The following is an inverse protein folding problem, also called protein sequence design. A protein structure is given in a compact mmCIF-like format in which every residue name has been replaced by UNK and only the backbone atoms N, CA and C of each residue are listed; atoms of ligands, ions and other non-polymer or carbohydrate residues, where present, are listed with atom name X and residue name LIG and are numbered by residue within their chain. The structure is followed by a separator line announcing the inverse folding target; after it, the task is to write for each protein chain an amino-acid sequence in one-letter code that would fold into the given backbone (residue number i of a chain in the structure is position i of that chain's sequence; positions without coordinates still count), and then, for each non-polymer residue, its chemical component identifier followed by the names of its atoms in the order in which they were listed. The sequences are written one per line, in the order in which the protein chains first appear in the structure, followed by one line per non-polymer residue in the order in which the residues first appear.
data_IF_659705584302
#
_entry.id   IF_659705584302
#
_cell.length_a   1.000
_cell.length_b   1.000
_cell.length_c   1.000
_cell.angle_alpha   90.00
_cell.angle_beta   90.00
_cell.angle_gamma   90.00
#
_symmetry.space_group_name_H-M   'P 1'
#
loop_
_entity.id
_entity.type
_entity.pdbx_description
1 polymer ?
#
# COMPACT_ATOMS: atom_id res chain seq x y z
N UNK A 1 24.42 -8.44 -4.52
CA UNK A 1 23.53 -9.27 -4.90
C UNK A 1 22.31 -9.65 -3.63
N UNK A 2 20.88 -8.46 -4.01
CA UNK A 2 20.35 -8.78 -3.27
C UNK A 2 19.66 -10.55 -3.12
N UNK A 3 19.47 -10.83 -2.05
CA UNK A 3 19.06 -12.34 -2.01
C UNK A 3 17.53 -12.00 -2.04
N UNK A 4 17.09 -12.57 -3.12
CA UNK A 4 15.70 -13.04 -2.91
C UNK A 4 14.95 -13.39 -1.65
N UNK A 5 13.60 -13.34 -0.91
CA UNK A 5 13.69 -13.97 0.41
C UNK A 5 11.90 -13.52 0.29
N UNK A 6 11.66 -13.20 -0.80
CA UNK A 6 9.79 -13.00 -0.92
C UNK A 6 9.22 -14.31 -0.53
N UNK A 7 9.29 -15.19 -0.30
CA UNK A 7 8.31 -16.42 0.10
C UNK A 7 8.26 -16.27 2.05
N UNK A 8 9.27 -15.52 2.44
CA UNK A 8 9.59 -15.26 4.19
C UNK A 8 9.54 -13.45 4.49
N UNK A 9 8.75 -13.03 3.93
CA UNK A 9 8.55 -11.71 3.98
C UNK A 9 7.17 -11.23 5.45
N UNK A 10 7.69 -10.48 6.15
CA UNK A 10 7.19 -10.29 7.42
C UNK A 10 5.24 -10.05 7.23
N UNK A 11 4.47 -10.37 7.87
CA UNK A 11 2.96 -10.30 7.64
C UNK A 11 2.86 -9.80 8.59
N UNK A 12 1.83 -8.25 8.65
CA UNK A 12 1.54 -7.37 9.21
C UNK A 12 1.92 -6.70 10.45
N UNK A 13 2.98 -6.12 9.61
CA UNK A 13 3.83 -5.40 10.33
C UNK A 13 3.43 -4.09 11.49
N UNK A 14 2.47 -3.69 11.37
CA UNK A 14 1.64 -2.93 11.63
C UNK A 14 1.08 -2.83 13.00
N UNK A 15 0.76 -4.13 13.49
CA UNK A 15 0.26 -4.66 14.63
C UNK A 15 1.29 -4.68 16.01
N UNK A 16 0.41 -4.20 17.54
CA UNK A 16 1.20 -4.24 18.21
C UNK A 16 1.89 -2.45 17.86
N UNK A 17 1.66 -1.47 16.88
CA UNK A 17 2.26 -0.26 16.91
C UNK A 17 1.66 0.59 18.16
N UNK A 18 2.45 1.59 19.19
CA UNK A 18 1.65 2.10 20.02
C UNK A 18 0.91 3.15 19.59
N UNK A 19 -0.41 3.55 19.82
CA UNK A 19 -1.13 4.47 19.27
C UNK A 19 -0.75 5.83 19.59
N UNK A 20 -1.05 6.99 18.50
CA UNK A 20 -0.39 8.34 18.78
C UNK A 20 -0.88 8.70 20.32
N UNK A 21 -2.03 8.79 20.19
CA UNK A 21 -2.96 9.29 22.24
C UNK A 21 -4.20 8.86 21.65
N UNK A 22 -5.21 9.15 22.62
CA UNK A 22 -6.24 8.60 22.28
C UNK A 22 -7.57 9.01 21.60
N UNK A 23 -8.04 8.07 20.99
CA UNK A 23 -8.93 8.30 20.18
C UNK A 23 -9.69 7.24 19.49
N UNK A 24 -10.31 7.02 18.28
CA UNK A 24 -10.63 6.38 17.53
C UNK A 24 -9.68 5.49 16.62
N UNK A 25 -9.37 4.08 16.38
CA UNK A 25 -8.45 3.66 15.25
C UNK A 25 -9.27 2.62 14.15
N UNK A 26 -8.51 3.09 13.19
CA UNK A 26 -9.42 1.92 11.75
C UNK A 26 -8.21 1.79 11.41
N UNK A 27 -8.52 0.32 11.09
CA UNK A 27 -7.25 -0.51 10.83
C UNK A 27 -7.57 -0.97 9.30
N UNK A 28 -6.80 -1.81 8.51
CA UNK A 28 -7.02 -2.96 7.72
C UNK A 28 -7.28 -4.44 8.08
N UNK A 29 -8.11 -4.95 7.95
CA UNK A 29 -8.95 -5.98 8.64
C UNK A 29 -7.87 -7.37 7.74
N UNK A 30 -7.83 -8.70 7.94
CA UNK A 30 -7.13 -9.33 7.22
C UNK A 30 -5.54 -9.32 6.98
N UNK A 31 -5.34 -10.48 6.49
CA UNK A 31 -3.97 -10.04 6.51
C UNK A 31 -2.77 -9.89 5.44
N UNK A 32 -1.56 -9.02 5.17
CA UNK A 32 -1.39 -8.69 4.39
C UNK A 32 0.19 -8.91 4.59
N UNK A 33 1.35 -9.46 3.42
CA UNK A 33 2.79 -9.21 3.67
C UNK A 33 3.42 -7.70 3.50
N UNK A 34 4.89 -7.47 3.97
CA UNK A 34 5.39 -6.18 3.92
C UNK A 34 6.06 -6.49 2.37
N UNK A 35 5.71 -6.22 1.64
CA UNK A 35 6.80 -5.70 0.29
C UNK A 35 7.40 -4.55 -0.01
N UNK A 36 8.47 -4.51 -0.98
CA UNK A 36 9.89 -3.16 0.15
C UNK A 36 10.67 -3.92 -1.23
N UNK A 37 11.61 -2.88 -1.35
CA UNK A 37 12.76 -2.28 -2.55
C UNK A 37 13.66 -3.93 -2.48
N UNK A 38 13.77 -4.58 -2.76
CA UNK A 38 14.56 -5.49 -3.48
C UNK A 38 14.43 -6.88 -2.51
N UNK A 39 13.50 -6.87 -1.96
CA UNK A 39 12.63 -8.57 -1.31
C UNK A 39 13.11 -9.36 -2.44
N UNK A 40 12.17 -9.26 -3.42
CA UNK A 40 12.61 -10.44 -4.52
C UNK A 40 13.35 -10.86 -5.22
N UNK A 41 14.54 -10.06 -4.93
CA UNK A 41 15.82 -9.86 -5.02
C UNK A 41 16.32 -9.10 -6.77
N UNK A 42 15.25 -8.41 -6.90
CA UNK A 42 15.06 -7.07 -8.22
C UNK A 42 15.47 -5.94 -7.90
N UNK A 43 16.51 -5.19 -8.17
CA UNK A 43 16.67 -3.79 -7.91
C UNK A 43 15.86 -3.08 -8.13
N UNK A 44 14.72 -2.76 -8.07
CA UNK A 44 14.07 -1.47 -7.95
C UNK A 44 14.25 -0.16 -7.10
N UNK A 45 15.40 -0.03 -6.69
CA UNK A 45 15.54 0.96 -5.61
C UNK A 45 15.68 2.36 -6.79
N UNK A 46 14.39 3.38 -6.01
CA UNK A 46 14.30 4.71 -6.78
C UNK A 46 13.53 4.72 -7.42
N UNK A 47 12.76 3.73 -7.83
CA UNK A 47 11.82 3.68 -8.91
C UNK A 47 10.63 2.63 -8.55
N UNK A 48 10.97 1.41 -8.04
CA UNK A 48 10.41 0.48 -7.54
C UNK A 48 8.70 0.48 -6.98
N UNK A 49 9.13 1.72 -5.81
CA UNK A 49 7.73 1.74 -4.84
C UNK A 49 6.02 1.59 -4.54
N UNK A 50 5.93 2.31 -6.09
CA UNK A 50 4.33 2.06 -6.58
C UNK A 50 4.29 0.15 -6.85
N UNK A 51 5.07 -0.13 -7.25
CA UNK A 51 4.94 -1.84 -7.58
C UNK A 51 5.04 -2.68 -6.25
N UNK A 52 6.20 -2.17 -5.54
CA UNK A 52 6.05 -2.75 -3.86
C UNK A 52 4.26 -2.61 -3.21
N UNK A 53 4.29 -1.41 -3.32
CA UNK A 53 3.15 -1.42 -2.81
C UNK A 53 1.78 -1.98 -3.34
N UNK A 54 1.71 -1.86 -4.36
CA UNK A 54 0.81 -3.07 -5.02
C UNK A 54 1.02 -3.92 -4.62
N UNK A 55 2.07 -5.03 -4.93
CA UNK A 55 2.20 -6.28 -4.30
C UNK A 55 1.99 -6.59 -2.52
N UNK A 56 2.23 -5.37 -1.98
CA UNK A 56 1.40 -5.66 -0.39
C UNK A 56 0.09 -5.52 -0.62
N UNK A 57 -0.67 -4.82 -1.63
CA UNK A 57 -2.07 -4.94 -1.83
C UNK A 57 -2.58 -6.30 -2.24
N UNK A 58 -1.72 -6.94 -3.33
CA UNK A 58 -2.07 -8.26 -4.03
C UNK A 58 -1.49 -9.23 -2.64
N UNK A 59 -0.91 -8.99 -2.00
CA UNK A 59 -0.68 -10.00 -0.87
C UNK A 59 -2.23 -10.33 -0.07
N UNK A 60 -2.18 -8.67 0.15
CA UNK A 60 -4.04 -8.84 1.09
C UNK A 60 -5.09 -9.45 0.06
N UNK A 61 -4.99 -9.28 -0.81
CA UNK A 61 -5.98 -10.26 -1.82
C UNK A 61 -6.09 -11.74 -1.54
N UNK A 62 -4.78 -12.02 -2.39
CA UNK A 62 -4.28 -13.67 -2.19
C UNK A 62 -5.01 -14.43 -0.65
N UNK A 63 -4.24 -13.81 -0.04
CA UNK A 63 -4.45 -13.65 1.72
C UNK A 63 -6.16 -14.32 2.31
N UNK A 64 -6.56 -13.41 2.12
CA UNK A 64 -8.11 -12.91 2.35
C UNK A 64 -9.33 -13.31 1.24
N UNK A 65 -8.88 -13.56 0.16
CA UNK A 65 -9.69 -14.75 -0.81
C UNK A 65 -9.15 -15.80 -1.18
N UNK A 66 -8.47 -16.22 -0.74
CA UNK A 66 -7.64 -17.82 -0.54
C UNK A 66 -7.10 -18.20 -1.77
N UNK A 67 -6.58 -17.31 -2.54
CA UNK A 67 -6.45 -17.50 -4.04
C UNK A 67 -5.51 -18.61 -4.31
N UNK A 68 -4.99 -19.15 -4.87
CA UNK A 68 -4.29 -19.94 -5.34
C UNK A 68 -3.56 -19.43 -6.20
N UNK A 69 -3.09 -17.76 -5.74
CA UNK A 69 -2.08 -16.88 -7.22
C UNK A 69 -0.80 -16.39 -6.22
N UNK A 70 -0.05 -16.32 -6.73
CA UNK A 70 1.19 -15.48 -6.74
C UNK A 70 1.49 -14.31 -6.70
N UNK A 71 1.73 -13.26 -5.75
CA UNK A 71 1.92 -12.05 -6.14
C UNK A 71 2.68 -11.38 -6.85
N UNK A 72 2.12 -10.57 -8.40
CA UNK A 72 2.93 -10.62 -9.55
C UNK A 72 4.51 -9.97 -9.70
N UNK A 73 5.05 -10.63 -10.29
CA UNK A 73 6.95 -9.80 -10.38
C UNK A 73 6.90 -8.30 -10.64
N UNK A 74 7.40 -7.60 -10.97
CA UNK A 74 7.85 -6.45 -11.60
C UNK A 74 7.34 -6.46 -13.28
N UNK A 75 7.96 -7.37 -13.35
CA UNK A 75 7.86 -7.68 -14.73
C UNK A 75 6.74 -8.07 -15.42
N UNK A 76 6.18 -8.68 -14.78
CA UNK A 76 4.70 -9.52 -14.99
C UNK A 76 3.68 -7.83 -14.53
N UNK A 77 3.69 -6.99 -13.93
CA UNK A 77 3.01 -5.94 -13.60
C UNK A 77 3.24 -4.92 -14.86
N UNK A 78 4.16 -4.49 -15.28
CA UNK A 78 4.64 -4.25 -16.78
C UNK A 78 3.95 -4.94 -17.72
N UNK A 79 4.11 -6.12 -17.77
CA UNK A 79 3.66 -6.64 -18.71
C UNK A 79 1.85 -6.17 -19.09
N UNK A 80 1.20 -6.59 -17.52
CA UNK A 80 -0.46 -6.37 -17.64
C UNK A 80 -0.41 -4.90 -17.95
N UNK A 81 0.32 -3.82 -17.77
CA UNK A 81 0.12 -2.48 -18.37
C UNK A 81 0.46 -2.45 -19.53
N UNK A 82 0.46 -3.10 -20.04
CA UNK A 82 1.25 -3.27 -21.79
C UNK A 82 0.37 -3.72 -22.55
N UNK A 83 -0.94 -4.69 -21.85
CA UNK A 83 -1.93 -5.64 -22.45
C UNK A 83 -3.09 -4.91 -22.33
N UNK A 84 -3.15 -4.08 -21.49
CA UNK A 84 -4.27 -3.08 -21.32
C UNK A 84 -4.47 -2.05 -21.62
N UNK A 85 -3.26 -1.63 -22.91
CA UNK A 85 -2.63 -0.71 -23.63
C UNK A 85 -2.71 0.54 -22.66
N UNK A 86 -2.92 0.26 -21.84
CA UNK A 86 -2.10 1.44 -20.76
C UNK A 86 -1.04 2.22 -21.08
N UNK A 87 0.01 1.42 -21.23
CA UNK A 87 1.87 1.55 -21.52
C UNK A 87 2.06 0.99 -23.09
N UNK A 88 3.09 1.39 -23.08
CA UNK A 88 3.39 0.94 -24.45
C UNK A 88 4.79 -0.23 -24.29
N UNK A 89 5.09 -0.98 -25.57
CA UNK A 89 5.86 -1.82 -25.34
C UNK A 89 6.99 -1.80 -24.68
N UNK A 90 7.48 -0.18 -24.91
CA UNK A 90 8.62 -0.36 -24.03
C UNK A 90 9.06 0.02 -22.69
N UNK A 91 7.37 0.25 -21.98
CA UNK A 91 7.77 0.03 -20.54
C UNK A 91 8.11 -1.74 -20.01
N UNK A 92 7.11 -2.49 -20.83
CA UNK A 92 8.27 -3.32 -20.23
C UNK A 92 10.24 -3.87 -20.05
N UNK A 93 10.47 -3.80 -18.95
CA UNK A 93 11.76 -3.65 -18.05
C UNK A 93 12.61 -2.64 -18.47
N UNK A 94 11.55 -1.53 -18.48
CA UNK A 94 11.57 -0.14 -17.97
C UNK A 94 12.28 0.14 -16.18
N UNK A 95 12.45 0.81 -15.96
CA UNK A 95 12.43 1.70 -14.56
C UNK A 95 11.71 3.19 -14.02
N UNK A 96 10.73 2.53 -14.90
CA UNK A 96 9.84 3.99 -14.72
C UNK A 96 8.87 3.92 -13.63
N UNK A 97 8.57 4.47 -13.09
CA UNK A 97 7.43 4.47 -11.83
C UNK A 97 5.81 3.92 -12.24
N UNK A 98 5.34 3.32 -11.32
CA UNK A 98 3.47 3.35 -11.32
C UNK A 98 3.01 4.58 -10.29
N UNK A 99 1.92 4.95 -10.83
CA UNK A 99 0.80 5.47 -9.54
C UNK A 99 0.03 4.59 -9.65
N UNK A 100 -0.87 5.48 -8.44
CA UNK A 100 -2.39 4.87 -7.67
C UNK A 100 -3.42 4.53 -9.51
N UNK A 101 -3.32 4.90 -10.29
CA UNK A 101 -4.36 4.82 -11.22
C UNK A 101 -3.57 3.69 -12.38
N UNK A 102 -2.13 3.24 -12.38
CA UNK A 102 -1.90 2.07 -13.19
C UNK A 102 -2.14 0.55 -12.21
N UNK A 103 -2.25 0.90 -10.75
CA UNK A 103 -2.24 0.06 -9.78
C UNK A 103 -3.75 -0.53 -9.33
N UNK A 104 -4.86 0.44 -9.92
CA UNK A 104 -6.17 0.26 -10.04
C UNK A 104 -6.43 -1.05 -11.04
N UNK A 105 -5.78 -0.30 -12.20
CA UNK A 105 -5.91 -1.31 -13.55
C UNK A 105 -4.98 -2.86 -13.14
N UNK A 106 -4.01 -2.44 -12.37
CA UNK A 106 -3.68 -3.80 -12.47
C UNK A 106 -4.56 -4.99 -11.63
N UNK A 107 -4.65 -4.15 -10.26
CA UNK A 107 -5.66 -5.07 -9.44
C UNK A 107 -6.78 -5.30 -9.86
N UNK A 108 -7.81 -4.41 -10.78
CA UNK A 108 -9.01 -5.05 -11.70
C UNK A 108 -8.69 -6.18 -12.54
N UNK A 109 -7.31 -6.25 -13.26
CA UNK A 109 -7.16 -7.11 -14.50
C UNK A 109 -6.42 -7.97 -13.47
N UNK A 110 -5.93 -8.69 -12.63
CA UNK A 110 -5.74 -9.77 -12.14
C UNK A 110 -6.98 -10.65 -11.03
N UNK A 111 -7.68 -9.43 -10.35
CA UNK A 111 -8.17 -9.83 -9.48
C UNK A 111 -9.76 -9.36 -9.31
N UNK A 112 -10.24 -8.99 -10.61
CA UNK A 112 -12.09 -8.01 -10.94
C UNK A 112 -11.78 -7.02 -9.48
N UNK A 113 -10.74 -6.48 -9.25
CA UNK A 113 -10.96 -5.66 -8.10
C UNK A 113 -10.81 -4.38 -7.96
N UNK A 114 -12.09 -3.57 -8.24
CA UNK A 114 -12.78 -2.66 -8.85
C UNK A 114 -11.53 -1.27 -7.36
N UNK A 115 -11.43 -0.28 -7.88
CA UNK A 115 -10.55 0.63 -6.85
C UNK A 115 -11.32 2.21 -6.83
N UNK A 116 -11.30 3.01 -6.45
CA UNK A 116 -11.22 4.34 -5.92
C UNK A 116 -10.67 5.02 -6.17
N UNK A 117 -10.26 5.90 -6.91
CA UNK A 117 -9.03 6.72 -6.53
C UNK A 117 -10.15 8.44 -6.26
N UNK A 118 -9.03 8.91 -5.07
CA UNK A 118 -8.94 10.00 -4.75
C UNK A 118 -8.44 11.23 -4.64
N UNK A 119 -8.15 12.06 -5.30
CA UNK A 119 -7.44 13.14 -5.78
C UNK A 119 -7.62 14.42 -4.83
N UNK A 120 -6.47 14.35 -3.80
CA UNK A 120 -6.05 15.81 -3.61
C UNK A 120 -5.52 16.49 -4.00
N UNK A 121 -5.22 17.36 -3.79
CA UNK A 121 -4.91 18.81 -4.47
C UNK A 121 -3.50 19.46 -3.39
N UNK A 122 -3.88 19.30 -1.98
CA UNK A 122 -2.48 19.54 -1.24
C UNK A 122 -2.54 18.56 -0.04
N UNK A 123 -1.34 18.98 0.71
CA UNK A 123 -1.23 18.08 1.91
C UNK A 123 -2.52 18.44 2.86
N UNK A 124 -2.93 19.58 3.50
CA UNK A 124 -3.61 19.48 3.99
C UNK A 124 -5.33 19.60 3.63
N UNK A 125 -5.44 19.55 2.17
CA UNK A 125 -6.71 18.62 1.87
C UNK A 125 -6.92 17.35 2.29
N UNK A 126 -5.84 16.61 2.72
CA UNK A 126 -6.12 15.33 3.53
C UNK A 126 -7.13 14.99 4.54
N UNK A 127 -6.99 16.05 5.40
CA UNK A 127 -8.16 16.51 6.12
C UNK A 127 -9.64 16.06 5.90
N UNK A 128 -10.08 16.39 4.62
CA UNK A 128 -11.58 16.04 4.48
C UNK A 128 -11.66 14.98 3.77
N UNK A 129 -10.63 14.24 3.63
CA UNK A 129 -10.66 12.74 3.19
C UNK A 129 -10.97 11.90 4.26
N UNK A 130 -10.48 12.19 5.61
CA UNK A 130 -11.26 11.61 6.64
C UNK A 130 -12.19 10.46 6.64
N UNK A 131 -13.46 10.94 6.83
CA UNK A 131 -14.55 10.08 6.86
C UNK A 131 -14.19 9.28 5.43
N UNK A 132 -13.76 9.45 4.11
CA UNK A 132 -14.06 8.48 2.84
C UNK A 132 -12.76 7.52 3.42
N UNK A 133 -12.00 7.56 4.19
CA UNK A 133 -11.21 6.49 4.15
C UNK A 133 -11.16 6.05 5.80
N UNK A 134 -11.52 6.73 6.70
CA UNK A 134 -12.82 5.51 8.14
C UNK A 134 -13.70 4.89 7.42
N UNK A 135 -14.54 5.28 6.80
CA UNK A 135 -15.66 4.27 5.60
C UNK A 135 -15.32 3.07 4.79
N UNK A 136 -13.88 3.23 4.48
CA UNK A 136 -13.09 2.48 3.68
C UNK A 136 -12.59 1.64 4.67
N UNK A 137 -12.27 1.69 5.56
CA UNK A 137 -11.71 0.58 6.22
C UNK A 137 -12.51 -0.03 6.91
N UNK A 138 -13.77 0.45 7.42
CA UNK A 138 -14.82 0.05 8.12
C UNK A 138 -15.73 -0.70 6.98
N UNK A 139 -15.96 -0.70 5.76
CA UNK A 139 -16.78 -0.97 4.68
C UNK A 139 -15.74 -2.14 3.90
N UNK A 140 -14.17 -2.23 3.97
CA UNK A 140 -13.70 -2.79 3.12
C UNK A 140 -12.75 -3.46 3.48
N UNK A 141 -12.08 -2.85 4.54
CA UNK A 141 -10.15 -3.66 5.12
C UNK A 141 -9.74 -3.26 4.44
N UNK A 142 -9.19 -2.99 3.38
CA UNK A 142 -8.19 -3.29 2.15
C UNK A 142 -7.30 -2.17 2.75
N UNK A 143 -5.91 -2.31 2.39
CA UNK A 143 -5.12 -1.46 2.24
C UNK A 143 -4.78 -0.85 1.41
N UNK A 144 -4.27 0.81 1.30
CA UNK A 144 -4.69 1.88 0.56
C UNK A 144 -3.35 1.81 -0.21
N UNK A 145 -2.65 2.30 -1.59
CA UNK A 145 -1.96 3.26 -2.07
C UNK A 145 -2.15 4.63 -2.14
N UNK A 146 -0.83 5.32 -1.36
CA UNK A 146 -1.15 6.62 -1.80
C UNK A 146 0.24 6.71 -2.41
N UNK A 147 -0.23 7.81 -3.72
CA UNK A 147 1.27 8.04 -4.32
C UNK A 147 1.12 9.66 -4.51
N UNK A 148 2.18 10.35 -4.22
CA UNK A 148 2.42 11.85 -4.15
C UNK A 148 3.32 12.00 -5.42
N UNK A 149 3.68 13.38 -5.49
CA UNK A 149 4.24 14.14 -6.88
C UNK A 149 5.21 14.38 -6.34
N UNK A 150 5.51 15.43 -5.32
CA UNK A 150 6.59 16.12 -4.93
C UNK A 150 7.88 15.29 -3.91
N UNK A 151 6.72 14.30 -3.21
CA UNK A 151 7.55 13.23 -2.31
C UNK A 151 8.17 12.08 -3.13
N UNK A 152 7.45 11.82 -4.53
CA UNK A 152 8.49 10.78 -5.30
C UNK A 152 8.25 9.14 -4.63
N UNK A 153 7.23 9.48 -3.60
CA UNK A 153 6.80 8.37 -2.73
C UNK A 153 5.69 7.55 -2.81
N UNK A 154 5.73 6.22 -3.41
CA UNK A 154 4.31 5.33 -2.83
C UNK A 154 4.51 5.04 -1.33
N UNK A 155 2.79 5.32 -0.81
CA UNK A 155 2.94 4.72 0.64
C UNK A 155 2.02 4.12 0.30
N UNK A 156 1.95 2.57 1.94
CA UNK A 156 1.18 1.80 2.22
C UNK A 156 0.20 2.43 3.20
N UNK A 157 -0.75 2.93 3.27
CA UNK A 157 -1.90 3.21 4.16
C UNK A 157 -2.73 1.66 4.67
N UNK A 158 -2.42 1.21 5.88
CA UNK A 158 -2.97 0.09 6.96
C UNK A 158 -3.70 0.84 7.87
N UNK A 159 -3.80 1.94 8.20
CA UNK A 159 -4.69 2.46 9.20
C UNK A 159 -4.91 3.86 9.17
N UNK A 160 -5.97 4.59 10.04
CA UNK A 160 -6.45 5.73 9.95
C UNK A 160 -6.50 6.00 11.65
N UNK A 161 -5.90 6.87 12.45
CA UNK A 161 -6.25 7.13 13.75
C UNK A 161 -7.00 8.47 13.97
N UNK A 162 -7.84 8.62 14.29
CA UNK A 162 -8.94 10.23 15.02
C UNK A 162 -8.85 10.45 16.34
N UNK A 163 -7.69 11.27 16.88
CA UNK A 163 -7.55 11.87 17.55
C UNK A 163 -8.52 12.73 18.61
N UNK A 164 -7.77 12.87 20.02
CA UNK A 164 -8.61 14.15 20.13
C UNK A 164 -8.63 15.99 19.96
N UNK A 165 -7.46 15.76 18.51
CA UNK A 165 -6.80 16.81 17.91
C UNK A 165 -6.28 17.10 16.98
N UNK A 166 -5.81 15.50 16.68
CA UNK A 166 -4.89 15.54 15.64
C UNK A 166 -5.61 13.71 14.85
N UNK A 167 -5.01 13.99 13.63
CA UNK A 167 -5.77 13.13 12.72
C UNK A 167 -4.36 12.11 12.11
N UNK A 168 -4.14 10.31 11.81
CA UNK A 168 -2.57 9.94 11.42
C UNK A 168 -3.11 8.84 10.63
N UNK A 169 -2.05 8.28 9.78
CA UNK A 169 -2.22 7.51 8.66
C UNK A 169 -1.22 6.89 9.54
N UNK A 170 -1.47 5.78 9.29
CA UNK A 170 -0.56 4.44 9.65
C UNK A 170 -0.02 4.13 8.52
N UNK A 171 0.92 4.13 8.04
CA UNK A 171 2.27 4.03 6.84
C UNK A 171 2.90 2.59 6.83
N UNK A 172 3.24 2.15 6.06
CA UNK A 172 4.00 0.98 5.82
C UNK A 172 4.78 1.94 4.52
N UNK A 173 5.57 1.79 4.96
CA UNK A 173 6.80 1.97 3.81
C UNK A 173 7.85 0.93 2.82
N UNK A 174 7.31 1.29 1.38
CA UNK A 174 7.83 0.23 0.69
C UNK A 174 9.48 0.68 0.43
N UNK A 175 9.90 1.81 0.62
CA UNK A 175 10.96 2.04 0.61
C UNK A 175 12.23 1.51 1.48
N UNK A 176 12.34 0.97 2.37
CA UNK A 176 13.27 -0.24 2.96
C UNK A 176 13.94 -1.28 2.07
N UNK A 177 15.54 -1.14 2.32
CA UNK A 177 16.46 -1.65 1.54
C UNK A 177 17.27 -2.69 2.68
N UNK A 178 17.09 -4.00 2.40
CA UNK A 178 17.91 -5.09 3.21
C UNK A 178 16.72 -6.09 3.38
N UNK A 179 16.83 -7.22 4.51
CA UNK A 179 16.13 -8.20 4.98
C UNK A 179 15.89 -7.50 6.20
N UNK A 180 14.36 -7.86 6.27
CA UNK A 180 13.61 -6.86 7.19
C UNK A 180 13.85 -7.89 8.24
N UNK A 181 14.17 -7.75 9.75
CA UNK A 181 14.45 -9.08 10.75
C UNK A 181 13.18 -9.03 11.74
N UNK A 182 12.55 -7.92 11.89
CA UNK A 182 11.49 -8.01 12.70
C UNK A 182 10.40 -6.77 12.56
N UNK A 183 9.09 -6.78 12.88
CA UNK A 183 8.49 -5.48 12.66
C UNK A 183 8.87 -4.62 13.70
N UNK A 184 9.26 -4.99 14.72
CA UNK A 184 9.50 -3.67 16.07
C UNK A 184 11.09 -3.44 15.15
N UNK A 185 11.83 -3.87 14.78
CA UNK A 185 12.98 -3.02 13.91
C UNK A 185 12.26 -2.27 12.81
N UNK A 186 11.36 -2.42 12.05
CA UNK A 186 10.58 -1.80 11.33
C UNK A 186 9.73 -0.54 12.25
N UNK A 187 9.18 -0.70 13.06
CA UNK A 187 8.85 0.42 13.84
C UNK A 187 10.04 1.45 14.69
N UNK A 188 11.18 0.80 14.86
CA UNK A 188 11.93 1.44 15.68
C UNK A 188 12.51 2.45 14.59
N UNK A 189 12.76 1.99 13.46
CA UNK A 189 13.29 2.85 12.56
C UNK A 189 12.31 3.74 11.41
N UNK A 190 11.27 3.69 11.63
CA UNK A 190 10.10 4.14 11.26
C UNK A 190 9.96 4.37 10.07
N UNK A 191 9.58 2.87 9.57
CA UNK A 191 9.40 2.43 8.38
C UNK A 191 8.22 1.86 8.25
N UNK A 192 7.28 1.65 9.73
CA UNK A 192 6.30 1.45 9.91
C UNK A 192 5.73 2.21 11.07
N UNK A 193 4.96 3.34 10.79
CA UNK A 193 4.71 4.23 11.73
C UNK A 193 3.37 5.27 11.24
N UNK A 194 2.68 5.62 12.37
CA UNK A 194 1.55 6.47 12.96
C UNK A 194 2.37 8.16 12.23
N UNK A 195 1.75 8.93 11.10
CA UNK A 195 2.31 10.02 10.37
C UNK A 195 1.19 11.04 10.68
N UNK A 196 1.15 12.23 11.31
CA UNK A 196 -0.07 13.42 11.63
C UNK A 196 -0.01 14.02 10.13
N UNK A 197 -1.14 13.93 9.66
CA UNK A 197 -1.69 15.01 8.54
C UNK A 197 -0.96 16.24 8.31
N UNK A 198 -0.68 16.96 9.33
CA UNK A 198 0.17 17.89 9.22
C UNK A 198 1.88 18.03 8.74
N UNK A 199 2.03 16.31 8.78
CA UNK A 199 3.56 16.27 8.51
C UNK A 199 3.50 16.26 7.00
N UNK A 200 2.30 15.94 6.11
CA UNK A 200 2.37 15.88 4.36
C UNK A 200 2.59 17.46 4.30
N UNK A 201 2.98 17.10 2.79
CA UNK A 201 3.86 18.36 1.61
C UNK A 201 2.53 18.87 1.69
N UNK A 202 2.34 20.33 2.12
CA UNK A 202 1.28 21.29 1.45
C UNK A 202 1.55 20.99 0.29
N UNK A 203 2.16 21.27 -0.62
CA UNK A 203 2.79 21.58 -2.19
C UNK A 203 2.88 20.77 -2.71
N UNK A 204 2.52 19.28 -2.28
CA UNK A 204 2.63 17.88 -3.55
C UNK A 204 0.86 17.93 -3.09
N UNK A 205 0.49 17.22 -4.19
CA UNK A 205 -0.82 16.51 -4.91
C UNK A 205 -0.26 14.97 -4.20
N UNK A 206 -1.77 14.56 -3.85
CA UNK A 206 -1.67 13.56 -3.59
C UNK A 206 -2.80 12.53 -4.30
N UNK A 207 -2.62 11.15 -4.35
CA UNK A 207 -3.56 10.18 -5.23
C UNK A 207 -3.85 8.81 -4.15
N UNK A 208 -4.74 8.44 -3.70
CA UNK A 208 -5.36 7.52 -2.64
C UNK A 208 -5.91 6.50 -3.99
N UNK A 209 -5.10 5.00 -3.99
CA UNK A 209 -6.14 4.49 -4.69
C UNK A 209 -6.85 3.11 -3.61
N UNK A 210 -8.05 2.71 -3.74
CA UNK A 210 -8.80 2.76 -2.81
C UNK A 210 -9.35 1.45 -2.95
N UNK A 211 -8.62 -0.02 -3.03
CA UNK A 211 -9.31 -0.73 -3.59
C UNK A 211 -10.58 -1.57 -2.88
N UNK A 212 -11.71 -1.52 -3.81
CA UNK A 212 -13.18 -1.76 -2.86
C UNK A 212 -13.40 -3.24 -3.18
N UNK A 213 -12.69 -4.45 -2.40
CA UNK A 213 -12.74 -5.72 -2.08
C UNK A 213 -13.21 -5.56 -0.57
N UNK A 214 -14.47 -6.43 -0.25
CA UNK A 214 -14.83 -6.61 1.43
C UNK A 214 -14.27 -8.00 1.80
N UNK A 215 -13.48 -7.66 3.08
CA UNK A 215 -12.94 -8.40 3.78
C UNK A 215 -13.99 -9.23 4.66
N UNK A 216 -14.29 -10.50 4.36
CA UNK A 216 -15.16 -11.76 4.63
C UNK A 216 -14.03 -12.65 5.66
N UNK A 217 -14.50 -12.44 7.24
CA UNK A 217 -13.65 -13.53 7.86
C UNK A 217 -14.24 -14.60 7.31
N UNK A 218 -13.68 -15.67 7.00
CA UNK A 218 -13.30 -17.31 6.61
C UNK A 218 -14.77 -18.12 7.03
N UNK A 219 -14.56 -17.44 8.63
CA UNK A 219 -15.83 -18.08 9.46
C UNK A 219 -17.23 -17.99 8.98
N UNK A 220 -17.43 -16.55 8.26
CA UNK A 220 -18.70 -16.27 8.36
C UNK A 220 -19.28 -16.73 6.94
N UNK A 221 -18.38 -18.14 6.09
CA UNK A 221 -19.02 -19.36 5.31
C UNK A 221 -19.51 -20.10 5.79
N UNK A 222 -20.26 -20.52 7.00
CA UNK A 222 -20.62 -21.63 7.46
C UNK A 222 -22.27 -21.20 8.14
#
# INVERSE_FOLDING_TARGET
MTVNYSSNLLKNVHENLTLPDSGETFLVQGDYEYWHYGCDGFNDRGWGCGYRTLQTICSWIINNENLEKIVPSINKIQEILVEVEDKNRTFIGSKEWIGSFEVSIVLNQIYEALSKIIYVSSGKGLIEQVDKIKRHFEQFGSPIMMGGDKDCSSKCIVGLHVGNGDVYLLIVDPHFVGKAKSAEHLKNDQWVKWQNLNDFIDSSFYNLCLPQLKYRRLDDNK
#
